data_IF_311494870224
#
_entry.id   IF_311494870224
#
_cell.length_a   1.000
_cell.length_b   1.000
_cell.length_c   1.000
_cell.angle_alpha   90.00
_cell.angle_beta   90.00
_cell.angle_gamma   90.00
#
_symmetry.space_group_name_H-M   'P 1'
#
loop_
_entity.id
_entity.type
_entity.pdbx_description
1 polymer ?
#
# COMPACT_ATOMS: atom_id res chain seq x y z
N UNK A 1 -22.59 -25.11 1.92
CA UNK A 1 -21.30 -23.91 2.69
C UNK A 1 -21.52 -22.89 1.78
N UNK A 2 -21.60 -21.38 2.03
CA UNK A 2 -21.39 -20.62 1.06
C UNK A 2 -20.12 -20.72 0.20
N UNK A 3 -20.11 -20.18 -1.05
CA UNK A 3 -18.88 -19.89 -1.90
C UNK A 3 -18.62 -18.52 -1.26
N UNK A 4 -16.90 -18.44 -0.56
CA UNK A 4 -16.95 -17.18 -0.13
C UNK A 4 -15.38 -16.71 -1.19
N UNK A 5 -15.33 -15.62 -1.30
CA UNK A 5 -13.76 -15.52 -1.67
C UNK A 5 -12.99 -14.89 -0.54
N UNK A 6 -11.52 -16.08 -0.52
CA UNK A 6 -11.09 -15.84 0.54
C UNK A 6 -9.29 -15.79 -0.19
N UNK A 7 -8.36 -14.67 0.53
CA UNK A 7 -7.02 -14.71 0.01
C UNK A 7 -6.28 -15.70 0.57
N UNK A 8 -5.71 -16.27 -0.17
CA UNK A 8 -4.45 -17.25 -0.06
C UNK A 8 -3.47 -16.65 -0.50
N UNK A 9 -2.09 -16.93 -0.02
CA UNK A 9 -0.79 -17.15 -0.23
C UNK A 9 -0.12 -18.49 -0.69
N UNK A 10 0.67 -18.56 -1.84
CA UNK A 10 0.63 -19.87 -2.52
C UNK A 10 2.21 -19.54 -2.56
N UNK A 11 2.79 -20.05 -1.84
CA UNK A 11 4.72 -20.18 -2.10
C UNK A 11 5.28 -21.32 -2.51
N UNK A 12 6.40 -20.73 -3.23
CA UNK A 12 7.00 -21.57 -4.53
C UNK A 12 8.31 -21.00 -3.98
N UNK A 13 9.02 -21.79 -4.11
CA UNK A 13 11.24 -21.75 -4.20
C UNK A 13 11.56 -21.80 -5.72
N UNK A 14 11.89 -20.67 -6.18
CA UNK A 14 12.50 -20.13 -7.36
C UNK A 14 13.61 -20.94 -7.49
N UNK A 15 13.71 -21.49 -9.20
CA UNK A 15 14.84 -21.93 -9.59
C UNK A 15 15.55 -20.63 -10.63
N UNK A 16 16.00 -20.01 -10.22
CA UNK A 16 16.56 -18.74 -11.58
C UNK A 16 17.63 -19.17 -11.74
N UNK A 17 17.61 -18.80 -13.09
CA UNK A 17 19.42 -19.11 -13.66
C UNK A 17 20.59 -17.78 -13.17
N UNK A 18 21.36 -17.84 -13.37
CA UNK A 18 22.44 -15.99 -12.85
C UNK A 18 21.79 -14.79 -13.50
N UNK A 19 22.15 -14.72 -14.39
CA UNK A 19 20.86 -13.48 -15.18
C UNK A 19 19.35 -13.17 -14.42
N UNK A 20 18.82 -14.23 -14.07
CA UNK A 20 17.32 -13.85 -13.68
C UNK A 20 17.70 -13.74 -12.04
N UNK A 21 18.98 -14.37 -11.09
CA UNK A 21 19.37 -14.26 -9.76
C UNK A 21 19.83 -12.83 -10.12
N UNK A 22 20.87 -12.41 -10.64
CA UNK A 22 21.37 -10.46 -10.53
C UNK A 22 19.97 -9.83 -10.79
N UNK A 23 18.71 -10.37 -11.83
CA UNK A 23 17.66 -9.46 -11.63
C UNK A 23 16.81 -9.33 -11.32
N UNK A 24 16.54 -10.45 -10.58
CA UNK A 24 15.63 -10.36 -8.41
C UNK A 24 16.72 -9.52 -7.52
N UNK A 25 17.97 -9.73 -7.49
CA UNK A 25 18.66 -8.69 -6.96
C UNK A 25 19.07 -7.38 -7.26
N UNK A 26 18.71 -6.83 -8.49
CA UNK A 26 18.37 -5.79 -9.07
C UNK A 26 17.12 -5.13 -8.51
N UNK A 27 15.94 -5.56 -8.59
CA UNK A 27 14.59 -5.44 -7.99
C UNK A 27 14.36 -5.54 -6.23
N UNK A 28 15.17 -6.37 -6.10
CA UNK A 28 15.07 -5.89 -3.98
C UNK A 28 15.94 -5.06 -4.04
N UNK A 29 16.93 -4.53 -4.54
CA UNK A 29 17.73 -3.43 -4.62
C UNK A 29 16.91 -2.30 -5.00
N UNK A 30 16.33 -1.99 -6.03
CA UNK A 30 15.39 -0.46 -6.03
C UNK A 30 14.21 -0.40 -5.03
N UNK A 31 13.20 -1.61 -4.52
CA UNK A 31 12.58 -1.74 -3.62
C UNK A 31 12.87 -1.24 -1.82
N UNK A 32 14.43 -1.42 -1.91
CA UNK A 32 15.10 -1.15 -0.56
C UNK A 32 15.24 0.77 -0.55
N UNK A 33 15.63 0.65 -2.32
CA UNK A 33 16.38 2.05 -2.42
C UNK A 33 15.26 3.28 -2.16
N UNK A 34 13.91 2.73 -2.56
CA UNK A 34 12.68 3.36 -2.25
C UNK A 34 12.24 3.21 -1.17
N UNK A 35 12.42 2.13 -0.14
CA UNK A 35 12.26 2.06 1.06
C UNK A 35 12.90 3.30 1.56
N UNK A 36 14.16 3.31 1.53
CA UNK A 36 15.20 4.54 2.13
C UNK A 36 14.60 5.75 2.09
N UNK A 37 14.55 6.11 0.64
CA UNK A 37 14.20 7.34 -0.10
C UNK A 37 13.17 7.87 0.96
N UNK A 38 11.83 6.93 1.08
CA UNK A 38 10.40 7.16 1.69
C UNK A 38 10.87 7.33 3.10
N UNK A 39 11.43 7.12 3.70
CA UNK A 39 11.77 7.25 5.31
C UNK A 39 12.73 7.76 5.24
N UNK A 40 13.33 8.86 4.27
CA UNK A 40 14.57 9.46 4.45
C UNK A 40 13.18 11.19 4.22
N UNK A 41 12.29 11.30 3.75
CA UNK A 41 11.50 12.56 3.45
C UNK A 41 10.55 12.37 4.76
N UNK A 42 10.19 10.94 5.32
CA UNK A 42 9.76 10.99 6.42
C UNK A 42 9.77 11.63 7.46
N UNK A 43 11.23 11.18 8.03
CA UNK A 43 12.20 11.20 9.03
C UNK A 43 12.64 12.97 8.98
N UNK A 44 12.93 13.53 7.88
CA UNK A 44 13.12 14.86 7.73
C UNK A 44 11.74 15.85 7.86
N UNK A 45 10.23 14.96 7.10
CA UNK A 45 8.92 15.93 7.75
C UNK A 45 9.11 15.83 9.32
N UNK A 46 9.57 14.58 9.86
CA UNK A 46 9.23 14.68 11.35
C UNK A 46 10.30 15.23 12.31
N UNK A 47 11.56 15.55 11.55
CA UNK A 47 12.53 16.23 12.39
C UNK A 47 12.64 18.14 12.08
N UNK A 48 11.83 18.05 11.15
CA UNK A 48 11.48 19.83 10.86
C UNK A 48 10.34 20.26 11.53
N UNK A 49 9.20 19.09 12.15
CA UNK A 49 8.11 19.60 12.86
C UNK A 49 8.61 19.54 14.72
N UNK A 50 9.75 18.72 14.75
CA UNK A 50 9.94 18.49 16.17
C UNK A 50 11.11 19.90 16.07
N UNK A 51 11.89 20.64 15.22
CA UNK A 51 12.64 21.66 15.67
C UNK A 51 11.75 22.91 15.72
N UNK A 52 10.76 23.02 14.43
CA UNK A 52 9.81 23.73 15.37
C UNK A 52 9.07 23.99 16.49
N UNK A 53 8.86 22.88 17.26
CA UNK A 53 8.25 22.80 18.16
C UNK A 53 9.09 23.17 19.38
N UNK A 54 10.50 22.56 19.39
CA UNK A 54 11.30 22.75 19.96
C UNK A 54 11.84 24.94 20.36
N UNK A 55 11.64 24.91 19.44
CA UNK A 55 11.67 26.65 18.99
C UNK A 55 11.11 27.10 19.58
N UNK A 56 9.45 26.97 19.30
CA UNK A 56 8.35 27.72 19.90
C UNK A 56 8.22 27.38 21.48
N UNK A 57 8.45 26.39 22.25
CA UNK A 57 9.17 25.67 23.47
C UNK A 57 9.95 26.84 24.04
N UNK A 58 11.02 27.32 23.17
CA UNK A 58 12.04 27.70 23.79
C UNK A 58 11.63 29.23 23.79
N UNK A 59 10.83 29.92 22.47
CA UNK A 59 9.90 31.09 22.60
C UNK A 59 9.49 31.36 23.93
N UNK A 60 8.84 29.88 24.82
CA UNK A 60 7.91 30.34 25.66
C UNK A 60 6.96 29.80 26.14
N UNK A 61 6.43 29.05 24.78
CA UNK A 61 4.88 28.56 24.48
C UNK A 61 5.26 27.01 25.49
N UNK A 62 3.98 26.32 25.91
CA UNK A 62 3.83 25.31 26.28
C UNK A 62 3.66 23.86 25.64
N UNK A 63 4.12 22.69 25.69
CA UNK A 63 3.93 21.85 24.22
C UNK A 63 2.73 21.34 23.70
N UNK A 64 1.28 22.02 24.21
CA UNK A 64 0.50 22.13 23.59
C UNK A 64 0.00 23.25 22.64
N UNK A 65 0.37 24.24 23.16
CA UNK A 65 0.21 25.40 22.64
C UNK A 65 1.11 25.55 21.49
N UNK A 66 2.62 25.15 21.48
CA UNK A 66 3.34 24.71 19.99
C UNK A 66 2.63 24.58 18.86
N UNK A 67 2.38 22.88 19.44
CA UNK A 67 1.31 21.57 18.99
C UNK A 67 0.40 22.77 18.16
N UNK A 68 -0.32 24.04 18.93
CA UNK A 68 -1.89 24.40 18.17
C UNK A 68 -0.93 25.63 16.97
N UNK A 69 -0.01 26.31 17.86
CA UNK A 69 0.95 27.19 16.62
C UNK A 69 1.45 26.93 15.27
N UNK A 70 1.85 25.44 15.48
CA UNK A 70 2.35 24.72 14.05
C UNK A 70 1.60 24.46 13.69
N UNK A 71 0.32 23.55 13.96
CA UNK A 71 -1.05 23.64 13.18
C UNK A 71 -1.12 24.85 12.74
N UNK A 72 -1.84 26.28 13.02
CA UNK A 72 -1.95 27.44 12.38
C UNK A 72 -0.80 27.97 11.32
N UNK A 73 0.17 27.94 12.16
CA UNK A 73 1.38 28.55 10.93
C UNK A 73 0.96 27.20 9.60
N UNK A 74 0.79 26.00 9.31
CA UNK A 74 0.57 25.10 8.42
C UNK A 74 -1.07 24.99 7.71
N UNK A 75 -1.89 25.75 8.41
CA UNK A 75 -3.32 26.04 8.07
C UNK A 75 -3.68 26.76 6.62
N UNK A 76 -2.59 27.59 6.26
CA UNK A 76 -2.55 28.56 5.14
C UNK A 76 -2.44 27.34 3.98
N UNK A 77 -1.17 27.10 4.23
CA UNK A 77 -0.74 25.54 3.06
C UNK A 77 -1.56 24.76 3.39
N UNK A 78 -2.06 23.88 4.03
CA UNK A 78 -2.90 22.90 4.37
C UNK A 78 -4.55 23.57 3.04
N UNK A 79 -5.19 24.41 3.39
CA UNK A 79 -6.09 25.23 2.44
C UNK A 79 -5.84 25.06 0.86
N UNK A 80 -4.76 25.34 1.13
CA UNK A 80 -4.40 25.64 -0.74
C UNK A 80 -4.22 24.05 -1.32
N UNK A 81 -3.55 23.41 -0.29
CA UNK A 81 -3.47 21.73 -1.06
C UNK A 81 -4.85 21.75 -0.95
N UNK A 82 -5.48 21.67 -0.41
CA UNK A 82 -7.57 21.16 -0.50
C UNK A 82 -7.97 21.92 -1.41
N UNK A 83 -7.59 22.94 -1.54
CA UNK A 83 -8.51 23.75 -2.72
C UNK A 83 -8.18 23.43 -4.26
N UNK A 84 -6.61 23.45 -4.16
CA UNK A 84 -6.40 22.55 -5.30
C UNK A 84 -6.62 21.56 -5.74
N UNK A 85 -6.75 20.37 -4.49
CA UNK A 85 -7.08 19.17 -5.42
C UNK A 85 -8.10 18.99 -5.75
N UNK A 86 -9.30 19.64 -5.01
CA UNK A 86 -10.61 20.23 -5.28
C UNK A 86 -10.88 20.50 -6.73
N UNK A 87 -9.84 21.35 -7.33
CA UNK A 87 -10.00 22.05 -8.47
C UNK A 87 -9.55 20.77 -9.87
N UNK A 88 -8.42 20.09 -9.41
CA UNK A 88 -7.74 19.35 -10.24
C UNK A 88 -8.92 17.94 -10.46
N UNK A 89 -9.56 17.61 -9.17
CA UNK A 89 -10.10 16.25 -8.99
C UNK A 89 -11.69 16.83 -9.72
N UNK A 90 -12.17 18.08 -9.89
CA UNK A 90 -13.48 18.44 -10.16
C UNK A 90 -13.11 18.57 -11.81
N UNK A 91 -11.74 18.76 -12.51
CA UNK A 91 -11.85 18.79 -13.91
C UNK A 91 -11.34 17.35 -13.94
N UNK A 92 -10.61 16.44 -13.65
CA UNK A 92 -10.81 15.13 -13.99
C UNK A 92 -12.31 14.56 -13.97
N UNK A 93 -13.05 14.89 -13.09
CA UNK A 93 -14.79 14.22 -12.97
C UNK A 93 -15.40 14.92 -14.41
N UNK A 94 -15.55 15.88 -14.69
CA UNK A 94 -15.89 16.27 -15.71
C UNK A 94 -14.95 15.81 -17.04
N UNK A 95 -14.05 15.54 -17.18
CA UNK A 95 -13.27 15.00 -18.28
C UNK A 95 -13.85 13.50 -18.04
N UNK A 96 -13.80 12.84 -17.27
CA UNK A 96 -14.76 11.15 -17.47
C UNK A 96 -16.25 11.26 -17.68
N UNK A 97 -17.13 12.79 -17.71
CA UNK A 97 -18.15 13.06 -18.01
C UNK A 97 -18.94 12.87 -16.75
N UNK A 98 -18.73 12.93 -15.67
CA UNK A 98 -19.33 12.66 -14.05
C UNK A 98 -19.45 14.36 -13.56
N UNK A 99 -20.62 14.59 -12.84
CA UNK A 99 -20.62 15.70 -11.86
C UNK A 99 -19.49 16.19 -11.01
N UNK A 100 -18.99 17.06 -11.63
CA UNK A 100 -18.05 17.71 -10.44
C UNK A 100 -18.68 18.49 -9.22
N UNK A 101 -18.25 17.78 -7.91
CA UNK A 101 -18.49 18.07 -6.57
C UNK A 101 -18.62 19.62 -6.18
N UNK A 102 -19.22 20.06 -4.85
CA UNK A 102 -19.68 21.50 -4.93
C UNK A 102 -18.64 22.49 -4.61
N UNK A 103 -18.93 23.41 -5.30
CA UNK A 103 -17.34 24.79 -5.15
C UNK A 103 -16.86 24.97 -4.47
N UNK A 104 -15.71 25.33 -3.85
CA UNK A 104 -14.93 25.47 -2.73
C UNK A 104 -14.58 26.67 -3.62
N UNK A 105 -14.14 27.83 -2.74
CA UNK A 105 -13.60 29.08 -2.96
C UNK A 105 -12.16 28.73 -3.28
N UNK A 106 -12.10 29.93 -4.22
CA UNK A 106 -10.68 29.68 -5.02
C UNK A 106 -9.83 30.52 -3.77
N UNK A 107 -8.15 29.67 -3.56
CA UNK A 107 -7.20 30.13 -2.58
C UNK A 107 -7.27 31.55 -3.07
N UNK A 108 -6.85 33.11 -1.97
CA UNK A 108 -6.52 34.23 -2.34
C UNK A 108 -5.24 34.22 -3.49
N UNK A 109 -4.74 35.03 -4.54
CA UNK A 109 -4.13 35.37 -5.53
C UNK A 109 -4.03 34.08 -6.92
N UNK A 110 -4.93 33.02 -6.69
CA UNK A 110 -5.00 32.08 -7.78
C UNK A 110 -6.03 32.07 -8.77
N UNK A 111 -7.07 33.14 -8.36
CA UNK A 111 -8.21 33.10 -9.18
C UNK A 111 -8.10 33.08 -10.93
N UNK A 112 -6.52 33.54 -11.13
CA UNK A 112 -6.48 33.53 -12.65
C UNK A 112 -6.57 32.03 -13.02
N UNK A 113 -5.73 31.20 -12.65
CA UNK A 113 -5.54 29.93 -12.59
C UNK A 113 -7.26 28.92 -12.78
N UNK A 114 -7.61 29.09 -11.57
CA UNK A 114 -9.37 28.58 -11.52
C UNK A 114 -10.22 29.34 -12.41
N UNK A 115 -10.08 30.68 -12.99
CA UNK A 115 -10.84 31.07 -13.89
C UNK A 115 -10.53 30.73 -15.28
N UNK A 116 -9.17 30.14 -15.54
CA UNK A 116 -8.62 29.20 -16.68
C UNK A 116 -9.46 27.85 -16.76
N UNK A 117 -9.41 27.41 -15.41
CA UNK A 117 -9.80 26.14 -15.26
C UNK A 117 -11.55 26.08 -15.78
N UNK A 118 -11.78 27.27 -15.01
CA UNK A 118 -13.55 27.35 -15.24
C UNK A 118 -13.91 27.37 -16.75
N UNK A 119 -13.27 28.08 -17.46
CA UNK A 119 -13.38 27.94 -18.79
C UNK A 119 -12.92 27.20 -19.61
N UNK A 120 -11.88 26.46 -19.18
CA UNK A 120 -11.63 25.25 -20.20
C UNK A 120 -12.85 23.93 -20.19
N UNK A 121 -14.07 23.90 -19.02
CA UNK A 121 -14.63 23.30 -18.39
C UNK A 121 -16.09 23.75 -19.49
N UNK A 122 -16.00 25.25 -19.48
CA UNK A 122 -17.39 25.37 -20.44
C UNK A 122 -17.25 25.39 -22.09
N UNK A 123 -15.65 24.96 -22.53
CA UNK A 123 -15.35 24.88 -23.95
C UNK A 123 -15.45 23.19 -24.54
N UNK A 124 -16.25 21.93 -23.63
CA UNK A 124 -16.41 20.96 -23.86
C UNK A 124 -16.09 20.16 -24.52
N UNK A 125 -14.63 20.43 -25.10
CA UNK A 125 -14.18 19.89 -26.29
C UNK A 125 -12.33 18.78 -25.75
N UNK A 126 -12.78 18.08 -25.62
CA UNK A 126 -11.46 17.18 -25.01
C UNK A 126 -10.13 17.08 -25.75
N UNK A 127 -9.76 18.63 -25.90
CA UNK A 127 -8.87 18.98 -26.12
C UNK A 127 -6.58 18.64 -25.03
N UNK A 128 -5.90 18.40 -26.27
CA UNK A 128 -4.63 18.83 -25.47
C UNK A 128 -4.27 19.77 -24.03
N UNK A 129 -5.11 21.08 -23.95
CA UNK A 129 -5.27 22.10 -23.18
C UNK A 129 -5.82 21.36 -21.79
N UNK A 130 -7.30 20.18 -22.10
CA UNK A 130 -7.39 19.86 -20.47
C UNK A 130 -6.21 19.15 -19.89
N UNK A 131 -5.46 18.35 -20.44
CA UNK A 131 -4.54 17.54 -20.58
C UNK A 131 -3.16 18.61 -19.48
N UNK A 132 -2.81 19.49 -20.53
CA UNK A 132 -2.09 20.63 -19.93
C UNK A 132 -2.31 20.87 -18.69
N UNK A 133 -3.38 21.26 -18.37
CA UNK A 133 -4.06 22.35 -17.12
C UNK A 133 -4.55 21.09 -16.33
N UNK A 134 -4.61 19.92 -16.34
CA UNK A 134 -4.40 18.71 -14.99
C UNK A 134 -2.82 18.94 -14.97
N UNK A 135 -2.09 18.66 -15.37
CA UNK A 135 -0.83 18.47 -15.68
C UNK A 135 0.09 19.72 -14.71
N UNK A 136 -0.39 20.79 -15.03
CA UNK A 136 0.04 22.19 -14.07
C UNK A 136 -0.82 22.04 -12.73
N UNK A 137 -2.36 21.56 -12.99
CA UNK A 137 -2.93 21.55 -11.47
C UNK A 137 -2.41 20.42 -10.54
N UNK A 138 -1.57 19.33 -10.59
CA UNK A 138 -0.87 17.90 -10.22
C UNK A 138 0.40 18.72 -10.13
N UNK A 139 1.22 19.04 -11.04
CA UNK A 139 2.39 20.27 -10.58
C UNK A 139 2.13 20.97 -9.45
N UNK A 140 1.12 22.14 -8.83
CA UNK A 140 1.17 22.64 -8.37
C UNK A 140 0.72 22.07 -6.77
N UNK A 141 0.08 20.94 -6.86
CA UNK A 141 -0.51 20.45 -5.91
C UNK A 141 1.15 19.66 -5.14
N UNK A 142 1.58 19.29 -5.94
CA UNK A 142 2.90 18.20 -5.30
C UNK A 142 3.59 19.25 -4.74
N UNK A 143 3.79 20.28 -5.67
CA UNK A 143 4.68 21.40 -5.28
C UNK A 143 4.86 22.35 -3.72
N UNK A 144 3.42 22.55 -3.49
CA UNK A 144 2.64 22.62 -2.10
C UNK A 144 2.92 22.10 -1.09
N UNK A 145 2.44 20.39 -1.70
CA UNK A 145 2.80 19.12 -0.67
C UNK A 145 4.16 18.82 -0.21
N UNK A 146 4.94 19.35 -1.72
CA UNK A 146 6.49 19.15 -0.90
C UNK A 146 6.86 20.12 0.43
N UNK A 147 6.69 21.90 -0.02
CA UNK A 147 6.66 22.83 0.58
C UNK A 147 6.15 22.31 2.34
N UNK A 148 4.62 21.91 2.02
CA UNK A 148 4.64 21.34 3.64
C UNK A 148 4.93 20.01 4.29
N UNK A 149 5.76 19.15 2.99
CA UNK A 149 6.56 18.22 4.34
C UNK A 149 7.78 18.66 4.60
N UNK A 150 8.94 19.58 3.64
CA UNK A 150 10.16 20.31 4.08
C UNK A 150 9.99 21.19 5.41
N UNK A 151 8.69 21.87 5.20
CA UNK A 151 8.56 22.48 6.98
C UNK A 151 8.10 22.11 8.10
N UNK A 152 7.81 20.40 7.88
CA UNK A 152 7.30 20.16 8.85
C UNK A 152 5.53 20.29 9.27
N UNK A 153 4.77 20.66 8.60
CA UNK A 153 3.34 20.88 8.86
C UNK A 153 2.76 19.16 8.48
N UNK A 154 3.26 18.21 7.72
CA UNK A 154 2.93 16.98 7.12
C UNK A 154 3.63 15.69 6.94
N UNK A 155 3.28 15.03 7.20
CA UNK A 155 4.06 13.51 7.20
C UNK A 155 3.50 13.12 5.77
N UNK A 156 4.86 12.81 4.63
CA UNK A 156 3.83 12.00 3.54
C UNK A 156 3.28 10.55 3.31
N UNK A 157 2.51 10.68 2.58
CA UNK A 157 1.94 9.40 2.58
C UNK A 157 2.85 8.35 1.95
N UNK A 158 3.10 7.03 1.21
CA UNK A 158 3.21 6.30 0.11
C UNK A 158 2.98 7.07 -0.88
N UNK A 159 1.80 7.26 -1.16
CA UNK A 159 1.23 8.51 -2.34
C UNK A 159 1.98 9.70 -2.68
N UNK A 160 1.63 10.24 -1.63
CA UNK A 160 2.96 11.19 -1.69
C UNK A 160 4.33 11.21 -1.96
N UNK A 161 4.89 10.29 -1.36
CA UNK A 161 6.58 9.71 -1.47
C UNK A 161 6.60 9.40 -2.90
N UNK A 162 5.26 8.62 -3.69
CA UNK A 162 5.46 8.15 -4.92
C UNK A 162 6.09 9.57 -5.82
N UNK A 163 4.79 10.55 -5.83
CA UNK A 163 4.23 11.97 -6.20
C UNK A 163 6.05 12.63 -6.19
N UNK A 164 6.33 12.97 -5.01
CA UNK A 164 7.97 13.49 -4.74
C UNK A 164 9.35 12.58 -5.65
N UNK A 165 9.25 11.45 -5.23
CA UNK A 165 10.09 11.06 -6.29
C UNK A 165 9.31 10.80 -7.90
N UNK A 166 8.78 11.13 -8.26
CA UNK A 166 8.50 10.99 -9.55
C UNK A 166 9.04 12.64 -10.22
N UNK A 167 8.98 13.68 -9.28
CA UNK A 167 9.78 15.01 -9.26
C UNK A 167 11.30 14.73 -9.52
N UNK A 168 11.81 13.79 -8.78
CA UNK A 168 13.35 13.64 -8.47
C UNK A 168 13.79 12.38 -8.74
N UNK A 169 13.10 11.49 -9.44
CA UNK A 169 13.74 10.13 -10.25
C UNK A 169 14.68 10.79 -11.50
N UNK A 170 14.84 11.63 -12.44
CA UNK A 170 14.75 11.46 -13.42
C UNK A 170 16.48 12.66 -13.67
N UNK A 171 16.27 13.20 -11.86
CA UNK A 171 17.69 14.28 -11.67
C UNK A 171 18.74 12.76 -11.98
N UNK A 172 19.70 13.64 -11.79
CA UNK A 172 21.54 12.42 -12.16
C UNK A 172 21.20 12.16 -10.20
N UNK A 173 22.12 10.89 -10.12
CA UNK A 173 22.39 9.91 -9.25
C UNK A 173 23.05 11.05 -7.87
N UNK A 174 23.96 11.88 -7.90
CA UNK A 174 24.69 12.55 -6.95
C UNK A 174 23.23 13.76 -6.88
N UNK A 175 22.66 14.20 -7.30
CA UNK A 175 21.35 15.41 -6.86
C UNK A 175 20.53 14.05 -6.27
N UNK A 176 20.42 12.82 -5.56
CA UNK A 176 19.73 11.88 -4.97
C UNK A 176 18.74 11.52 -6.14
N UNK A 177 18.66 11.85 -7.19
CA UNK A 177 17.81 10.89 -8.50
C UNK A 177 18.19 9.16 -8.39
N UNK A 178 17.07 9.03 -9.31
CA UNK A 178 17.41 7.10 -9.97
C UNK A 178 17.19 7.07 -11.34
N UNK A 179 18.31 8.04 -12.09
CA UNK A 179 17.93 7.47 -13.36
C UNK A 179 17.58 5.87 -14.13
N UNK A 180 18.53 5.16 -13.51
CA UNK A 180 18.35 3.39 -13.75
C UNK A 180 16.58 3.27 -13.36
N UNK A 181 15.90 3.97 -12.78
CA UNK A 181 14.44 3.20 -12.60
C UNK A 181 13.46 2.70 -13.50
N UNK A 182 14.13 2.81 -14.82
CA UNK A 182 13.18 2.03 -15.90
C UNK A 182 13.88 0.66 -15.79
N UNK A 183 15.30 0.30 -15.47
CA UNK A 183 15.94 -0.76 -15.70
C UNK A 183 14.64 -1.85 -14.92
N UNK A 184 14.12 -1.41 -13.86
CA UNK A 184 13.15 -2.62 -12.87
C UNK A 184 11.32 -1.89 -13.01
N UNK A 185 10.60 -2.88 -12.35
CA UNK A 185 9.43 -2.73 -12.92
C UNK A 185 9.08 -1.42 -11.50
N UNK A 186 8.46 -0.37 -12.19
CA UNK A 186 7.83 0.38 -11.03
C UNK A 186 7.38 0.35 -9.55
N UNK A 187 6.40 -1.00 -9.68
CA UNK A 187 5.82 -1.13 -8.70
C UNK A 187 6.82 -2.47 -7.55
N UNK A 188 7.93 -1.88 -7.85
CA UNK A 188 9.15 -2.42 -6.85
C UNK A 188 9.10 -0.96 -5.84
N UNK A 189 9.57 -0.28 -6.21
CA UNK A 189 9.12 1.24 -6.07
C UNK A 189 8.02 1.77 -5.16
N UNK A 190 6.49 1.76 -5.39
CA UNK A 190 5.51 1.55 -4.83
C UNK A 190 5.74 0.36 -3.42
N UNK A 191 5.88 -0.87 -4.11
CA UNK A 191 6.19 -1.56 -2.58
C UNK A 191 7.02 -1.24 -1.78
N UNK A 192 8.12 -0.48 -2.23
CA UNK A 192 9.38 0.10 -0.81
C UNK A 192 8.12 0.96 -0.22
N UNK A 193 7.74 1.97 -0.96
CA UNK A 193 7.48 3.65 0.09
C UNK A 193 5.96 2.91 0.66
N UNK A 194 5.19 2.03 0.24
CA UNK A 194 4.26 1.31 1.20
C UNK A 194 4.75 0.33 2.53
N UNK A 195 5.33 -0.05 2.33
CA UNK A 195 6.12 -1.02 3.49
C UNK A 195 6.85 0.07 4.40
N UNK A 196 7.76 1.28 4.30
CA UNK A 196 8.04 2.67 5.15
C UNK A 196 6.76 3.48 5.55
N UNK A 197 5.76 3.29 4.97
CA UNK A 197 4.75 3.31 5.18
C UNK A 197 3.94 2.88 6.38
N UNK A 198 3.91 1.40 6.56
CA UNK A 198 3.77 0.49 7.21
C UNK A 198 4.39 0.56 8.30
N UNK A 199 5.81 0.47 8.00
CA UNK A 199 7.32 0.60 9.29
C UNK A 199 6.76 2.08 10.19
N UNK A 200 6.63 3.31 9.73
CA UNK A 200 6.36 4.16 10.07
C UNK A 200 4.60 4.35 11.05
N UNK A 201 4.00 4.08 10.18
CA UNK A 201 2.48 3.61 11.33
C UNK A 201 2.86 2.79 12.27
N UNK A 202 3.45 1.63 12.08
CA UNK A 202 3.40 0.68 13.22
C UNK A 202 4.24 1.16 14.54
N UNK A 203 5.08 1.97 13.85
CA UNK A 203 6.39 2.80 15.00
C UNK A 203 5.38 4.32 15.93
N UNK A 204 4.40 4.59 15.20
CA UNK A 204 3.53 6.13 15.57
C UNK A 204 2.53 5.15 16.45
N UNK A 205 1.90 4.19 16.12
CA UNK A 205 0.94 3.36 16.72
C UNK A 205 1.18 3.13 18.11
N UNK A 206 2.25 2.09 18.16
CA UNK A 206 2.91 1.63 19.48
C UNK A 206 3.53 2.86 20.28
N UNK A 207 3.59 3.86 19.91
CA UNK A 207 3.64 5.20 21.18
C UNK A 207 2.53 5.84 21.49
N UNK A 208 1.39 5.32 20.97
CA UNK A 208 -0.24 5.79 21.01
C UNK A 208 -1.00 5.11 21.90
N UNK A 209 -0.66 3.45 21.68
CA UNK A 209 -0.88 2.27 22.67
C UNK A 209 -2.19 1.63 21.86
N UNK A 210 -2.48 2.62 20.44
CA UNK A 210 -3.14 1.88 19.15
C UNK A 210 -2.95 0.86 18.85
N UNK A 211 -1.70 0.32 18.90
CA UNK A 211 -1.63 -1.36 18.48
C UNK A 211 -0.91 -1.68 19.57
N UNK A 212 -1.62 -3.43 20.55
CA UNK A 212 -0.93 -4.20 21.00
C UNK A 212 0.40 -4.29 20.76
N UNK A 213 0.86 -4.46 21.81
CA UNK A 213 2.11 -5.31 22.37
C UNK A 213 3.31 -4.28 22.19
N UNK A 214 4.08 -4.61 22.30
CA UNK A 214 5.77 -4.13 22.76
C UNK A 214 5.87 -2.79 21.53
N UNK A 215 6.65 -1.52 22.21
CA UNK A 215 6.87 -0.30 22.00
C UNK A 215 7.80 -0.43 19.99
N UNK A 216 7.62 -0.11 19.53
CA UNK A 216 8.39 -0.70 18.14
C UNK A 216 9.22 0.69 18.05
N UNK A 217 10.65 0.18 17.80
CA UNK A 217 11.84 1.06 18.10
C UNK A 217 11.58 2.28 16.32
N UNK A 218 12.20 3.17 16.64
CA UNK A 218 12.14 4.27 14.92
C UNK A 218 12.52 3.19 13.98
N UNK A 219 11.53 3.39 12.84
CA UNK A 219 12.08 2.49 11.84
C UNK A 219 13.64 2.71 10.75
N UNK A 220 13.98 2.02 10.88
CA UNK A 220 15.89 2.43 10.41
C UNK A 220 15.69 2.11 8.76
N UNK A 221 16.86 2.70 8.17
CA UNK A 221 17.42 2.36 6.73
C UNK A 221 17.26 0.98 6.78
N UNK A 222 17.68 0.58 5.39
CA UNK A 222 17.84 -1.21 5.12
C UNK A 222 18.80 -1.17 4.63
N UNK A 223 19.67 -2.15 5.03
CA UNK A 223 21.24 -2.25 4.34
C UNK A 223 21.19 -3.43 3.19
N UNK A 224 22.38 -3.17 2.34
CA UNK A 224 22.03 -4.93 1.03
C UNK A 224 22.11 -5.69 1.62
N UNK A 225 21.23 -6.89 0.92
CA UNK A 225 21.99 -8.48 1.10
C UNK A 225 21.19 -8.29 2.82
N UNK A 226 20.40 -7.78 3.03
CA UNK A 226 19.21 -7.95 4.51
C UNK A 226 17.97 -8.20 4.74
N UNK A 227 17.08 -8.66 4.60
CA UNK A 227 15.34 -9.15 3.89
C UNK A 227 15.59 -8.43 2.51
N UNK A 228 15.95 -8.94 1.61
CA UNK A 228 15.58 -8.75 0.35
C UNK A 228 14.19 -9.32 -0.26
N UNK A 229 13.49 -8.20 -0.41
CA UNK A 229 11.99 -8.50 -1.26
C UNK A 229 11.43 -7.31 -1.89
N UNK A 230 10.84 -7.86 -3.07
CA UNK A 230 9.70 -6.87 -3.76
C UNK A 230 8.55 -7.48 -3.85
N UNK A 231 7.46 -6.58 -4.05
CA UNK A 231 6.05 -6.92 -4.05
C UNK A 231 5.85 -6.57 -5.81
N UNK A 232 5.23 -7.27 -6.56
CA UNK A 232 4.81 -6.88 -7.97
C UNK A 232 3.22 -6.93 -8.08
N UNK A 233 2.70 -6.08 -8.86
CA UNK A 233 1.26 -6.16 -8.52
C UNK A 233 0.87 -6.51 -10.23
N UNK A 234 -0.39 -6.45 -10.96
CA UNK A 234 -0.67 -6.13 -12.17
C UNK A 234 -2.36 -6.04 -12.08
N UNK A 235 -2.84 -5.79 -13.42
CA UNK A 235 -4.32 -5.56 -13.52
C UNK A 235 -4.62 -7.03 -13.55
N UNK A 236 -5.84 -7.47 -12.92
CA UNK A 236 -6.36 -8.74 -13.10
C UNK A 236 -7.32 -8.77 -14.26
N UNK A 237 -7.65 -7.83 -14.64
CA UNK A 237 -8.44 -8.01 -16.26
C UNK A 237 -7.53 -8.27 -17.06
N UNK A 238 -5.78 -7.78 -16.73
CA UNK A 238 -5.09 -8.06 -18.13
C UNK A 238 -3.68 -9.26 -17.40
N UNK A 239 -3.86 -10.00 -16.79
CA UNK A 239 -3.03 -10.68 -16.17
C UNK A 239 -1.42 -11.18 -16.48
N UNK A 240 -0.51 -10.15 -16.27
CA UNK A 240 0.70 -10.42 -16.69
C UNK A 240 1.60 -12.05 -15.58
N UNK A 241 1.04 -11.85 -14.34
CA UNK A 241 1.59 -12.66 -13.07
C UNK A 241 0.63 -13.69 -13.43
N UNK A 242 1.24 -14.76 -13.89
CA UNK A 242 0.81 -16.01 -14.56
C UNK A 242 1.43 -17.61 -14.38
N UNK A 243 1.12 -18.74 -13.92
CA UNK A 243 1.91 -19.88 -13.85
C UNK A 243 1.80 -20.14 -16.16
N UNK A 244 3.09 -20.16 -16.63
CA UNK A 244 3.23 -21.17 -17.49
C UNK A 244 3.11 -22.71 -17.11
N UNK A 245 2.65 -23.74 -17.74
CA UNK A 245 2.47 -24.99 -17.19
C UNK A 245 2.48 -24.81 -15.59
N UNK A 246 2.86 -26.20 -15.01
CA UNK A 246 3.33 -26.18 -13.72
C UNK A 246 4.42 -26.10 -12.76
N UNK A 247 5.21 -25.26 -13.62
CA UNK A 247 6.94 -25.58 -12.93
C UNK A 247 7.37 -24.16 -13.47
N UNK A 248 6.49 -23.24 -14.19
CA UNK A 248 7.35 -21.67 -14.20
C UNK A 248 6.05 -20.69 -13.58
N UNK A 249 6.53 -19.86 -13.37
CA UNK A 249 6.07 -18.37 -12.87
C UNK A 249 6.36 -17.13 -14.14
N UNK A 250 5.54 -16.61 -14.72
CA UNK A 250 5.89 -15.53 -15.00
C UNK A 250 5.66 -13.64 -14.45
N UNK A 251 6.25 -13.16 -14.58
CA UNK A 251 6.06 -11.98 -13.36
C UNK A 251 6.64 -10.98 -14.65
N UNK A 252 6.09 -9.80 -14.60
CA UNK A 252 6.11 -8.44 -15.04
C UNK A 252 8.06 -8.10 -15.13
N UNK A 253 8.14 -7.80 -15.88
CA UNK A 253 9.76 -7.07 -16.22
C UNK A 253 10.60 -8.28 -16.08
N UNK A 254 10.21 -9.49 -15.31
CA UNK A 254 11.06 -10.95 -14.64
C UNK A 254 11.48 -12.00 -15.88
N UNK A 255 10.03 -12.00 -16.71
CA UNK A 255 9.67 -13.07 -17.70
C UNK A 255 9.70 -14.21 -16.92
N UNK A 256 9.91 -15.60 -17.52
CA UNK A 256 9.54 -16.63 -17.22
C UNK A 256 10.41 -17.67 -16.30
N UNK A 257 10.21 -17.42 -14.88
CA UNK A 257 11.17 -18.11 -13.74
C UNK A 257 10.73 -19.68 -13.62
N UNK A 258 11.71 -20.22 -13.44
CA UNK A 258 11.00 -21.69 -12.89
C UNK A 258 11.09 -21.81 -11.65
N UNK A 259 9.93 -22.52 -11.05
CA UNK A 259 10.01 -23.25 -9.65
C UNK A 259 10.37 -24.45 -9.41
N UNK A 260 10.98 -24.60 -8.09
CA UNK A 260 10.98 -26.22 -7.51
C UNK A 260 9.52 -27.65 -7.43
N UNK A 261 8.91 -26.29 -6.70
CA UNK A 261 7.95 -26.40 -6.72
C UNK A 261 6.78 -26.65 -7.84
N UNK A 262 5.38 -27.57 -7.34
CA UNK A 262 4.02 -27.38 -8.14
C UNK A 262 3.51 -26.77 -8.17
N UNK A 263 2.97 -26.21 -9.40
CA UNK A 263 2.54 -24.93 -9.23
C UNK A 263 0.65 -25.77 -9.86
N UNK A 264 0.92 -26.98 -9.67
CA UNK A 264 -0.38 -27.72 -10.18
C UNK A 264 -1.43 -27.16 -9.47
N UNK A 265 -1.64 -27.26 -8.29
CA UNK A 265 -2.58 -26.61 -7.27
C UNK A 265 -3.14 -25.03 -7.69
N UNK A 266 -2.57 -24.30 -7.72
CA UNK A 266 -2.84 -22.70 -8.15
C UNK A 266 -3.29 -22.61 -9.51
N UNK A 267 -2.38 -23.38 -10.78
CA UNK A 267 -2.79 -23.60 -11.69
C UNK A 267 -4.25 -24.09 -12.18
N UNK A 268 -4.54 -24.81 -11.57
CA UNK A 268 -6.01 -25.89 -11.39
C UNK A 268 -7.16 -24.81 -11.36
N UNK A 269 -6.79 -24.22 -10.05
CA UNK A 269 -7.58 -23.27 -9.26
C UNK A 269 -8.03 -22.00 -10.56
N UNK A 270 -7.02 -21.58 -10.82
CA UNK A 270 -7.01 -20.46 -11.74
C UNK A 270 -7.50 -20.94 -13.75
N UNK A 271 -7.13 -22.09 -13.77
CA UNK A 271 -7.68 -22.78 -15.33
C UNK A 271 -9.39 -22.80 -14.55
N UNK A 272 -9.98 -23.08 -13.63
CA UNK A 272 -11.28 -23.48 -13.51
C UNK A 272 -12.08 -22.03 -13.15
N UNK A 273 -11.13 -20.70 -13.04
CA UNK A 273 -12.36 -19.76 -12.75
C UNK A 273 -12.33 -19.81 -11.41
N UNK A 274 -12.00 -20.40 -10.71
CA UNK A 274 -12.25 -20.32 -9.00
C UNK A 274 -10.98 -19.36 -8.42
N UNK A 275 -10.18 -19.24 -9.34
CA UNK A 275 -8.53 -18.08 -8.75
C UNK A 275 -8.95 -17.16 -9.48
N UNK A 276 -8.15 -15.91 -9.02
CA UNK A 276 -7.55 -14.57 -9.83
C UNK A 276 -5.92 -14.57 -8.51
N UNK A 277 -5.20 -14.51 -9.08
CA UNK A 277 -3.68 -13.97 -8.84
C UNK A 277 -4.01 -12.70 -8.63
N UNK A 278 -3.17 -12.11 -7.52
CA UNK A 278 -3.56 -10.49 -7.50
C UNK A 278 -1.94 -9.96 -7.30
N UNK A 279 -0.92 -10.59 -6.79
CA UNK A 279 0.27 -9.87 -6.95
C UNK A 279 1.17 -11.04 -6.49
N UNK A 280 2.53 -10.97 -6.55
CA UNK A 280 3.79 -11.46 -5.85
C UNK A 280 4.55 -11.05 -5.39
N UNK A 281 4.81 -11.69 -4.23
CA UNK A 281 6.25 -11.04 -3.14
C UNK A 281 7.12 -11.89 -3.48
N UNK A 282 8.18 -11.96 -4.28
CA UNK A 282 9.54 -11.81 -3.99
C UNK A 282 10.68 -11.79 -3.20
N UNK A 283 10.98 -12.95 -2.22
CA UNK A 283 12.04 -12.48 -1.39
C UNK A 283 12.89 -13.51 -0.83
N UNK A 284 14.40 -13.37 -0.67
CA UNK A 284 15.29 -13.84 -0.34
C UNK A 284 15.69 -14.49 0.95
N UNK A 285 15.57 -15.78 1.04
CA UNK A 285 15.89 -16.30 2.31
C UNK A 285 16.94 -17.36 2.03
N UNK A 286 17.72 -16.97 2.77
CA UNK A 286 19.82 -17.90 2.69
C UNK A 286 20.14 -17.52 1.57
N UNK A 287 20.21 -19.14 0.70
CA UNK A 287 20.70 -18.68 -0.53
C UNK A 287 19.53 -18.83 -1.85
N UNK A 288 18.20 -19.20 -1.39
CA UNK A 288 17.32 -19.42 -2.00
C UNK A 288 16.19 -18.12 -2.07
N UNK A 289 15.48 -17.80 -3.30
CA UNK A 289 14.24 -16.89 -3.21
C UNK A 289 13.31 -17.64 -3.82
N UNK A 290 12.16 -17.19 -3.16
CA UNK A 290 10.92 -17.94 -2.62
C UNK A 290 9.79 -16.48 -3.51
N UNK A 291 9.03 -16.98 -4.38
CA UNK A 291 8.01 -16.25 -4.40
C UNK A 291 6.43 -16.17 -3.87
N UNK A 292 5.79 -15.63 -2.86
CA UNK A 292 4.44 -15.62 -2.36
C UNK A 292 3.59 -14.72 -3.67
N UNK A 293 2.86 -15.71 -3.93
CA UNK A 293 1.51 -15.30 -4.84
C UNK A 293 0.50 -14.88 -4.27
N UNK A 294 -0.69 -14.06 -4.05
CA UNK A 294 -1.34 -13.57 -3.05
C UNK A 294 -2.37 -14.06 -4.40
N UNK A 295 -3.30 -14.67 -3.59
CA UNK A 295 -4.60 -15.34 -5.02
C UNK A 295 -5.69 -15.32 -3.93
N UNK A 296 -6.83 -14.43 -4.83
CA UNK A 296 -8.64 -14.35 -3.96
C UNK A 296 -8.98 -15.94 -5.14
N UNK A 297 -9.06 -17.02 -4.01
CA UNK A 297 -9.94 -17.92 -4.08
C UNK A 297 -11.19 -18.16 -4.05
N UNK A 298 -12.11 -18.89 -4.30
CA UNK A 298 -13.33 -19.04 -4.86
C UNK A 298 -13.37 -20.27 -3.34
N UNK A 299 -13.92 -20.63 -1.96
CA UNK A 299 -13.69 -21.60 -1.32
C UNK A 299 -15.22 -21.99 -0.61
N UNK A 300 -15.73 -22.41 -0.86
CA UNK A 300 -16.64 -23.12 0.54
C UNK A 300 -15.90 -22.94 1.67
N UNK A 301 -16.63 -22.43 2.54
CA UNK A 301 -16.48 -21.88 4.11
C UNK A 301 -17.52 -22.63 5.05
N UNK A 302 -17.57 -23.28 6.20
CA UNK A 302 -18.39 -23.77 6.92
C UNK A 302 -18.80 -22.73 7.49
N UNK A 303 -19.82 -22.01 7.49
CA UNK A 303 -20.89 -20.78 8.22
C UNK A 303 -20.90 -21.71 9.56
N UNK A 304 -20.25 -20.85 10.73
CA UNK A 304 -20.23 -21.20 12.04
C UNK A 304 -20.94 -20.84 13.00
N UNK A 305 -21.24 -19.20 12.42
CA UNK A 305 -22.12 -18.49 13.17
C UNK A 305 -23.33 -18.08 12.59
N UNK A 306 -24.66 -17.78 13.29
CA UNK A 306 -26.04 -17.00 12.85
C UNK A 306 -26.51 -15.92 13.66
N UNK A 307 -26.61 -14.71 13.20
CA UNK A 307 -27.29 -13.86 14.04
C UNK A 307 -28.84 -14.32 14.12
N UNK A 308 -29.49 -14.69 14.80
CA UNK A 308 -30.82 -14.78 15.12
C UNK A 308 -31.69 -13.41 15.43
N UNK A 309 -32.21 -12.57 14.61
CA UNK A 309 -33.18 -11.41 15.00
C UNK A 309 -34.45 -11.88 15.97
N UNK A 310 -35.02 -10.95 16.26
CA UNK A 310 -35.95 -10.40 17.48
C UNK A 310 -37.17 -11.47 16.70
N UNK A 311 -37.57 -11.25 15.51
CA UNK A 311 -38.28 -11.93 14.56
C UNK A 311 -38.27 -13.54 14.63
N UNK A 312 -37.56 -14.04 14.84
CA UNK A 312 -36.83 -15.10 14.75
C UNK A 312 -36.13 -15.36 13.54
N UNK A 313 -35.55 -14.58 12.57
CA UNK A 313 -35.22 -14.93 11.04
C UNK A 313 -33.71 -15.46 11.56
N UNK A 314 -32.73 -15.64 10.47
CA UNK A 314 -31.34 -16.59 10.96
C UNK A 314 -30.73 -15.77 9.64
N UNK A 315 -29.90 -15.09 9.83
CA UNK A 315 -28.68 -14.70 9.30
C UNK A 315 -27.12 -15.35 9.37
N UNK A 316 -26.56 -16.28 8.20
CA UNK A 316 -25.42 -16.38 8.00
C UNK A 316 -24.39 -15.58 8.36
N UNK A 317 -23.42 -16.32 8.54
CA UNK A 317 -21.51 -15.51 9.17
C UNK A 317 -20.88 -16.17 9.36
N UNK A 318 -19.38 -15.68 8.65
CA UNK A 318 -18.33 -16.66 8.36
C UNK A 318 -17.79 -16.44 10.06
N UNK A 319 -17.77 -15.21 10.49
CA UNK A 319 -17.31 -15.40 11.87
C UNK A 319 -17.61 -14.93 12.77
N UNK A 320 -17.77 -14.69 13.93
CA UNK A 320 -18.15 -14.70 15.27
C UNK A 320 -18.18 -12.92 15.49
N UNK A 321 -17.25 -12.13 14.78
CA UNK A 321 -17.31 -10.35 14.93
C UNK A 321 -18.44 -9.61 13.80
N UNK A 322 -18.60 -10.71 12.48
CA UNK A 322 -19.91 -10.08 11.41
C UNK A 322 -21.09 -10.11 12.66
N UNK A 323 -21.44 -11.81 13.03
CA UNK A 323 -22.52 -11.46 13.75
C UNK A 323 -22.70 -10.99 14.84
N UNK A 324 -21.94 -10.26 15.50
CA UNK A 324 -21.61 -9.71 16.60
C UNK A 324 -21.86 -8.23 16.09
N UNK A 325 -21.17 -7.68 14.99
CA UNK A 325 -21.90 -6.52 14.60
C UNK A 325 -23.31 -6.32 13.86
N UNK A 326 -23.37 -7.47 13.07
CA UNK A 326 -24.85 -7.72 12.73
C UNK A 326 -26.23 -7.53 14.01
N UNK A 327 -25.70 -8.16 14.79
CA UNK A 327 -26.43 -8.16 16.09
C UNK A 327 -26.65 -6.88 17.03
N UNK A 328 -25.86 -5.83 16.53
CA UNK A 328 -25.66 -4.67 16.96
C UNK A 328 -26.87 -3.94 17.32
N UNK A 329 -28.10 -4.01 16.28
CA UNK A 329 -28.41 -3.26 16.11
C UNK A 329 -30.14 -4.23 16.80
N UNK A 330 -29.85 -5.54 17.57
CA UNK A 330 -30.99 -6.29 18.19
C UNK A 330 -30.80 -7.66 17.89
N UNK A 331 -31.25 -8.75 18.74
CA UNK A 331 -31.43 -10.11 18.12
C UNK A 331 -30.41 -10.68 18.89
N UNK A 332 -29.93 -11.92 18.72
CA UNK A 332 -29.09 -12.66 19.77
C UNK A 332 -27.28 -13.55 18.41
N UNK A 333 -26.66 -13.96 18.81
CA UNK A 333 -25.64 -14.45 17.92
C UNK A 333 -25.33 -16.27 18.82
N UNK A 334 -25.85 -17.03 17.66
CA UNK A 334 -25.54 -18.10 18.04
C UNK A 334 -24.58 -19.25 17.23
N UNK A 335 -24.22 -20.17 17.54
CA UNK A 335 -22.72 -20.90 16.90
C UNK A 335 -23.37 -22.06 16.28
N UNK A 336 -23.79 -22.51 15.41
CA UNK A 336 -24.63 -23.08 14.54
C UNK A 336 -23.33 -24.64 13.98
N UNK A 337 -22.14 -24.41 13.91
CA UNK A 337 -21.18 -24.82 13.58
C UNK A 337 -19.76 -24.87 14.44
N UNK A 338 -19.32 -26.82 14.41
CA UNK A 338 -18.02 -26.89 15.12
C UNK A 338 -16.95 -26.29 14.27
N UNK A 339 -16.23 -25.58 15.08
CA UNK A 339 -14.97 -25.04 14.25
C UNK A 339 -13.80 -26.09 14.11
N UNK A 340 -13.49 -26.10 13.14
CA UNK A 340 -12.06 -27.16 12.63
C UNK A 340 -10.79 -26.63 13.78
N UNK A 341 -10.13 -27.95 13.92
CA UNK A 341 -8.57 -27.06 14.73
C UNK A 341 -8.04 -26.41 14.22
N UNK A 342 -7.49 -26.21 12.98
CA UNK A 342 -7.29 -24.60 12.51
C UNK A 342 -7.85 -23.64 12.82
N UNK A 343 -9.35 -23.74 12.42
CA UNK A 343 -9.80 -22.28 12.67
C UNK A 343 -9.90 -21.96 14.76
N UNK A 344 -9.60 -23.39 15.52
CA UNK A 344 -9.59 -23.10 17.23
C UNK A 344 -8.46 -22.08 17.30
N UNK A 345 -7.74 -22.55 16.54
CA UNK A 345 -6.32 -22.33 17.06
C UNK A 345 -6.12 -20.52 16.57
N UNK A 346 -7.41 -20.07 16.69
CA UNK A 346 -6.75 -18.26 16.63
C UNK A 346 -6.16 -17.59 15.54
N UNK A 347 -6.21 -18.37 14.38
CA UNK A 347 -5.48 -17.54 12.88
C UNK A 347 -6.12 -16.98 12.46
N UNK A 348 -5.93 -15.32 12.81
CA UNK A 348 -6.48 -14.77 11.62
C UNK A 348 -6.04 -15.48 10.23
N UNK A 349 -7.28 -15.23 8.99
CA UNK A 349 -6.54 -15.30 7.62
C UNK A 349 -5.64 -14.44 7.32
N UNK A 350 -4.91 -15.31 7.44
CA UNK A 350 -3.41 -14.24 7.05
C UNK A 350 -2.08 -15.08 7.50
N UNK A 351 -1.39 -15.41 6.89
CA UNK A 351 0.44 -15.59 6.55
C UNK A 351 0.26 -16.19 8.00
N UNK A 352 0.45 -17.69 8.06
CA UNK A 352 1.65 -18.16 8.64
C UNK A 352 2.01 -19.30 7.64
N UNK A 353 2.93 -19.12 7.07
CA UNK A 353 3.87 -20.28 6.47
C UNK A 353 4.77 -20.98 7.53
N UNK A 354 4.15 -22.29 7.35
CA UNK A 354 5.18 -23.53 8.06
C UNK A 354 6.27 -22.99 8.27
N UNK A 355 6.02 -23.52 9.79
CA UNK A 355 7.61 -23.92 10.73
C UNK A 355 7.30 -25.07 10.80
N UNK A 356 7.75 -26.16 10.40
CA UNK A 356 8.09 -27.27 11.01
C UNK A 356 9.19 -28.00 10.33
N UNK A 357 10.40 -27.34 11.26
CA UNK A 357 11.75 -27.88 11.42
C UNK A 357 11.65 -29.00 12.31
N UNK A 358 11.51 -30.28 11.77
CA UNK A 358 11.78 -31.74 12.67
C UNK A 358 13.02 -32.18 12.56
N UNK A 359 13.48 -31.40 14.05
CA UNK A 359 14.79 -32.18 14.39
C UNK A 359 14.39 -33.76 14.16
N UNK A 360 15.22 -34.31 13.82
CA UNK A 360 15.12 -35.63 13.85
C UNK A 360 16.52 -36.62 14.75
N UNK A 361 16.45 -36.41 16.27
CA UNK A 361 17.24 -36.71 16.87
C UNK A 361 17.19 -38.29 16.16
N UNK A 362 17.92 -39.30 15.91
CA UNK A 362 18.47 -41.01 16.74
C UNK A 362 19.37 -41.08 16.56
N UNK A 363 19.87 -42.22 17.11
CA UNK A 363 21.28 -42.32 18.23
C UNK A 363 21.56 -43.71 17.16
N UNK A 364 23.40 -43.80 17.62
CA UNK A 364 23.98 -45.16 17.55
C UNK A 364 25.39 -43.94 18.08
#
# INVERSE_FOLDING_TARGET
MPVTEVLRAYRFTLDPSDSERAALSRYSGACRWAYNYALAKKTQAHQAWADRRTAYVEAGLTEAEAKERIKADGAELTDRIRVWDHHRKSLTLTIIGKPPPAAMRSPAGQEALVRRLAAARADATGTSRERELLAEGRATVNALKAQAFSAGFRTPTATDTSSLWRMERDLPKERGGSPWWSEVNVYCFTSGFDRAQVAWKNWQDSLTGRRAGWRHAYPRFKKKGHAESFSLFHDVMRPIIRLEGYRRLVMPGLGSIRIHDSGKRLARLVGRGQAVIQSVTVSRGGHRWYASVLVKVQQDVPVLWEHVHDDGTRAPYLSRIQAEKASENGGRVEQIGRPTARQRAGGRWGGRSARRVRRSRRPS
#
